data_IF_644737563674
#
_entry.id   IF_644737563674
#
_cell.length_a   1.000
_cell.length_b   1.000
_cell.length_c   1.000
_cell.angle_alpha   90.00
_cell.angle_beta   90.00
_cell.angle_gamma   90.00
#
_symmetry.space_group_name_H-M   'P 1'
#
loop_
_entity.id
_entity.type
_entity.pdbx_description
1 polymer ?
#
# COMPACT_ATOMS: atom_id res chain seq x y z
N UNK A 1 -11.17 -4.06 2.10
CA UNK A 1 -9.55 -3.20 1.30
C UNK A 1 -10.64 -2.48 0.56
N UNK A 2 -9.83 -1.45 -0.06
CA UNK A 2 -10.16 -0.51 -1.25
C UNK A 2 -9.71 -1.15 -2.72
N UNK A 3 -10.14 -1.37 -3.94
CA UNK A 3 -9.78 -2.31 -4.38
C UNK A 3 -8.87 -1.18 -6.01
N UNK A 4 -7.54 -1.07 -5.22
CA UNK A 4 -6.50 -0.37 -5.76
C UNK A 4 -6.28 -0.02 -7.56
N UNK A 5 -6.51 -0.85 -7.78
CA UNK A 5 -6.95 -1.10 -9.30
C UNK A 5 -7.91 -1.11 -10.25
N UNK A 6 -8.65 -0.27 -9.26
CA UNK A 6 -10.08 0.05 -9.67
C UNK A 6 -10.52 1.34 -9.51
N UNK A 7 -10.12 1.94 -8.76
CA UNK A 7 -9.60 3.37 -8.28
C UNK A 7 -9.75 4.43 -9.56
N UNK A 8 -10.58 4.97 -9.68
CA UNK A 8 -10.08 6.69 -10.55
C UNK A 8 -8.65 7.37 -10.54
N UNK A 9 -8.14 7.38 -11.23
CA UNK A 9 -6.90 8.01 -11.70
C UNK A 9 -6.72 8.96 -10.50
N UNK A 10 -5.20 9.15 -9.99
CA UNK A 10 -4.83 10.19 -9.13
C UNK A 10 -5.65 9.85 -7.74
N UNK A 11 -6.75 8.77 -7.46
CA UNK A 11 -7.07 8.38 -6.18
C UNK A 11 -6.06 7.95 -5.33
N UNK A 12 -5.59 7.01 -6.17
CA UNK A 12 -4.39 5.69 -5.20
C UNK A 12 -3.26 6.75 -4.74
N UNK A 13 -2.43 7.49 -5.97
CA UNK A 13 -1.29 8.72 -5.17
C UNK A 13 -2.09 9.41 -4.10
N UNK A 14 -3.50 9.83 -4.04
CA UNK A 14 -3.96 10.76 -3.18
C UNK A 14 -3.98 10.03 -1.70
N UNK A 15 -4.68 8.76 -1.60
CA UNK A 15 -4.71 7.74 -0.65
C UNK A 15 -3.26 7.75 -0.04
N UNK A 16 -1.94 7.10 -0.97
CA UNK A 16 -0.89 7.06 -0.49
C UNK A 16 -0.03 8.23 0.41
N UNK A 17 -0.37 9.41 0.15
CA UNK A 17 0.43 10.53 0.12
C UNK A 17 -0.41 10.49 1.51
N UNK A 18 -1.93 11.24 1.77
CA UNK A 18 -2.92 12.04 2.92
C UNK A 18 -2.15 10.81 3.99
N UNK A 19 -2.48 9.38 3.90
CA UNK A 19 -2.00 8.66 4.84
C UNK A 19 -0.89 8.49 5.35
N UNK A 20 0.16 8.20 4.75
CA UNK A 20 1.49 9.10 5.04
C UNK A 20 1.56 10.30 5.67
N UNK A 21 0.86 11.19 5.27
CA UNK A 21 0.55 12.98 6.09
C UNK A 21 0.11 12.38 7.57
N UNK A 22 -0.61 11.55 7.50
CA UNK A 22 -1.68 11.77 8.75
C UNK A 22 -1.17 10.45 9.92
N UNK A 23 -0.44 9.30 9.43
CA UNK A 23 0.45 8.40 10.17
C UNK A 23 1.49 9.20 10.86
N UNK A 24 1.68 8.62 12.23
CA UNK A 24 2.40 8.95 13.14
C UNK A 24 3.79 8.53 12.96
N UNK A 25 4.97 8.84 13.38
CA UNK A 25 6.17 8.47 13.37
C UNK A 25 6.26 7.33 14.15
N UNK A 26 6.76 5.91 13.33
CA UNK A 26 6.81 4.61 13.66
C UNK A 26 5.66 3.83 13.48
N UNK A 27 4.59 4.28 12.48
CA UNK A 27 2.96 4.10 11.97
C UNK A 27 3.15 3.71 10.80
N UNK A 28 3.03 1.83 10.25
CA UNK A 28 2.84 1.37 8.93
C UNK A 28 1.21 1.66 8.40
N UNK A 29 1.69 1.66 7.11
CA UNK A 29 0.88 1.74 6.23
C UNK A 29 0.15 0.26 5.40
N UNK A 30 -0.65 -0.44 5.95
CA UNK A 30 -0.46 -1.77 5.08
C UNK A 30 -1.39 -2.03 3.70
N UNK A 31 -1.16 -2.02 2.75
CA UNK A 31 -2.26 -2.38 1.21
C UNK A 31 -2.32 -4.22 0.80
N UNK A 32 -3.37 -4.49 0.87
CA UNK A 32 -3.58 -5.99 0.28
C UNK A 32 -3.97 -5.85 -1.05
N UNK A 33 -3.53 -6.54 -1.57
CA UNK A 33 -3.53 -6.63 -3.19
C UNK A 33 -3.35 -7.64 -4.49
N UNK A 34 -4.17 -8.00 -5.17
CA UNK A 34 -3.56 -9.14 -5.81
C UNK A 34 -2.15 -8.28 -6.80
N UNK A 35 -2.36 -7.46 -7.28
CA UNK A 35 -1.37 -6.89 -8.10
C UNK A 35 -0.46 -5.71 -6.87
N UNK A 36 1.21 -5.29 -7.33
CA UNK A 36 2.10 -4.99 -7.25
C UNK A 36 1.78 -3.29 -7.54
N UNK A 37 0.52 -2.95 -8.35
CA UNK A 37 0.50 -1.59 -8.62
C UNK A 37 0.34 -0.70 -6.98
N UNK A 38 -0.29 -1.34 -6.34
CA UNK A 38 -0.40 -0.37 -5.47
C UNK A 38 1.00 0.02 -4.20
N UNK A 39 1.89 -0.53 -4.57
CA UNK A 39 3.31 -0.64 -4.32
C UNK A 39 3.91 0.76 -4.54
N UNK A 40 3.87 0.81 -5.94
CA UNK A 40 4.78 1.96 -6.84
C UNK A 40 3.87 3.41 -6.39
N UNK A 41 2.26 3.29 -6.13
CA UNK A 41 1.96 4.33 -4.93
C UNK A 41 2.63 4.67 -3.99
N UNK A 42 2.89 3.83 -3.05
CA UNK A 42 3.72 4.05 -1.76
C UNK A 42 5.09 4.58 -1.96
N UNK A 43 5.91 3.87 -2.79
CA UNK A 43 6.75 3.90 -3.07
C UNK A 43 7.35 5.25 -2.79
N UNK A 44 6.44 6.79 -3.40
CA UNK A 44 6.91 7.66 -3.79
C UNK A 44 6.76 8.33 -2.03
N UNK A 45 6.11 7.76 -1.17
CA UNK A 45 5.87 8.58 0.18
C UNK A 45 6.68 7.63 1.21
N UNK A 46 6.62 6.53 1.06
CA UNK A 46 7.15 5.65 2.27
C UNK A 46 8.55 5.08 1.79
N UNK A 47 9.79 5.44 2.76
CA UNK A 47 11.04 5.40 2.60
C UNK A 47 11.39 4.07 2.81
N UNK A 48 10.75 3.01 3.29
CA UNK A 48 10.71 1.76 3.85
C UNK A 48 9.36 1.00 3.74
N UNK A 49 9.63 0.11 2.29
CA UNK A 49 8.52 -0.60 2.64
C UNK A 49 8.76 -2.14 2.36
N UNK A 50 8.15 -3.19 3.17
CA UNK A 50 8.32 -4.54 3.32
C UNK A 50 7.12 -5.05 2.49
N UNK A 51 7.46 -6.07 2.06
CA UNK A 51 6.81 -6.85 1.11
C UNK A 51 6.56 -8.68 1.60
N UNK A 52 5.56 -8.94 1.27
CA UNK A 52 4.70 -10.23 1.76
C UNK A 52 4.03 -10.77 1.04
N UNK A 53 4.35 -12.00 1.06
CA UNK A 53 2.89 -12.86 -0.35
C UNK A 53 1.81 -14.13 0.99
N UNK A 54 0.39 -13.89 0.97
CA UNK A 54 -0.21 -14.74 1.67
C UNK A 54 -1.03 -15.79 0.48
N UNK A 55 -0.30 -16.76 0.34
CA UNK A 55 -0.58 -18.06 -0.47
C UNK A 55 -1.84 -18.98 -0.01
N UNK A 56 -2.34 -18.54 1.08
CA UNK A 56 -3.73 -19.39 1.60
C UNK A 56 -4.91 -18.65 1.06
N UNK A 57 -4.82 -17.48 0.08
CA UNK A 57 -6.18 -16.88 -0.13
C UNK A 57 -6.48 -17.71 -1.07
N UNK A 58 -7.45 -17.80 -1.63
CA UNK A 58 -8.61 -18.33 -2.67
C UNK A 58 -7.84 -17.68 -4.09
N UNK A 59 -6.55 -16.54 -4.10
CA UNK A 59 -6.35 -15.91 -4.81
C UNK A 59 -4.64 -15.78 -4.33
N UNK A 60 -3.02 -15.67 -4.88
CA UNK A 60 -2.55 -15.23 -4.21
C UNK A 60 -2.02 -13.71 -3.79
N UNK A 61 -2.17 -13.18 -2.85
CA UNK A 61 -2.34 -12.17 -2.63
C UNK A 61 -1.10 -11.28 -1.76
N UNK A 62 -0.68 -10.34 -2.57
CA UNK A 62 0.47 -9.64 -2.69
C UNK A 62 0.11 -8.37 -1.19
N UNK A 63 1.11 -8.32 -0.12
CA UNK A 63 1.13 -7.59 0.94
C UNK A 63 2.03 -6.92 1.24
N UNK A 64 2.00 -5.44 1.52
CA UNK A 64 2.58 -3.97 1.05
C UNK A 64 3.00 -3.45 2.69
N UNK A 65 3.79 -3.48 3.32
CA UNK A 65 3.53 -2.11 4.76
C UNK A 65 5.08 -0.93 4.20
N UNK A 66 4.02 -0.13 4.12
CA UNK A 66 4.98 1.10 3.87
C UNK A 66 5.39 2.18 5.71
N UNK A 67 6.41 2.06 5.74
CA UNK A 67 6.32 2.33 7.14
C UNK A 67 7.23 3.79 7.48
N UNK A 68 6.61 4.53 7.79
CA UNK A 68 6.83 6.00 8.55
C UNK A 68 7.93 6.27 9.63
N UNK A 69 9.05 6.41 9.25
CA UNK A 69 10.47 6.28 10.56
C UNK A 69 10.03 8.18 10.93
#
# INVERSE_FOLDING_TARGET
GLPFSTLPDGVGPAIAETTWRVLRPGGAFLVYQFTARARDFMARHFRRIDAGYELWNVLPCKLFWGWKD
#
